data_IF_225679041518
#
_entry.id   IF_225679041518
#
_cell.length_a   1.000
_cell.length_b   1.000
_cell.length_c   1.000
_cell.angle_alpha   90.00
_cell.angle_beta   90.00
_cell.angle_gamma   90.00
#
_symmetry.space_group_name_H-M   'P 1'
#
loop_
_entity.id
_entity.type
_entity.pdbx_description
1 polymer ?
#
# COMPACT_ATOMS: atom_id res chain seq x y z
N UNK A 1 -27.64 -3.40 -10.38
CA UNK A 1 -27.23 -4.02 -9.72
C UNK A 1 -26.55 -4.00 -7.60
N UNK A 2 -26.64 -4.55 -7.16
CA UNK A 2 -26.17 -4.49 -5.70
C UNK A 2 -25.13 -4.77 -5.85
N UNK A 3 -24.23 -4.00 -5.10
CA UNK A 3 -22.76 -3.75 -4.67
C UNK A 3 -22.71 -4.55 -3.30
N UNK A 4 -21.65 -5.84 -3.85
CA UNK A 4 -20.99 -6.81 -2.76
C UNK A 4 -20.43 -5.70 -1.75
N UNK A 5 -20.62 -6.90 -0.28
CA UNK A 5 -20.69 -6.16 0.49
C UNK A 5 -19.28 -6.79 1.30
N UNK A 6 -18.32 -6.19 1.75
CA UNK A 6 -16.72 -6.86 2.02
C UNK A 6 -16.31 -6.35 2.98
N UNK A 7 -15.94 -6.82 3.85
CA UNK A 7 -15.50 -6.61 5.37
C UNK A 7 -13.92 -6.93 5.24
N UNK A 8 -13.41 -6.10 5.93
CA UNK A 8 -11.75 -6.22 6.21
C UNK A 8 -11.70 -5.85 7.21
N UNK A 9 -10.67 -7.05 8.23
CA UNK A 9 -10.73 -7.00 8.94
C UNK A 9 -8.93 -6.36 9.43
N UNK A 10 -8.48 -5.46 9.64
CA UNK A 10 -7.32 -4.98 10.04
C UNK A 10 -6.74 -3.94 9.23
N UNK A 11 -6.72 -2.48 9.77
CA UNK A 11 -6.25 -1.65 8.59
C UNK A 11 -5.11 -0.89 9.16
N UNK A 12 -3.89 -1.86 8.50
CA UNK A 12 -2.74 -2.48 8.78
C UNK A 12 -2.79 -1.79 6.63
N UNK A 13 -1.23 -1.87 6.30
CA UNK A 13 -1.10 -1.98 5.01
C UNK A 13 -1.63 -2.97 3.94
N UNK A 14 -1.85 -3.86 4.07
CA UNK A 14 -2.81 -5.00 3.55
C UNK A 14 -4.17 -4.52 3.76
N UNK A 15 -4.49 -4.22 4.78
CA UNK A 15 -6.14 -4.18 4.94
C UNK A 15 -6.30 -2.59 4.08
N UNK A 16 -5.77 -1.48 4.63
CA UNK A 16 -5.84 -0.84 3.87
C UNK A 16 -5.28 -0.75 2.30
N UNK A 17 -4.94 -1.41 1.87
CA UNK A 17 -4.90 -1.68 0.39
C UNK A 17 -5.68 -2.97 -0.56
N UNK A 18 -6.22 -3.90 0.41
CA UNK A 18 -7.55 -4.68 0.16
C UNK A 18 -8.81 -3.82 0.02
N UNK A 19 -9.12 -3.00 1.22
CA UNK A 19 -10.21 -2.14 0.66
C UNK A 19 -10.01 -1.09 0.26
N UNK A 20 -9.17 -0.48 -0.69
CA UNK A 20 -9.32 0.27 -1.57
C UNK A 20 -9.37 -0.17 -2.83
N UNK A 21 -8.90 -1.43 -3.02
CA UNK A 21 -8.86 -2.26 -3.94
C UNK A 21 -10.73 -2.63 -4.32
N UNK A 22 -10.58 -3.13 -3.32
CA UNK A 22 -12.20 -3.83 -3.15
C UNK A 22 -13.58 -2.76 -3.62
N UNK A 23 -13.47 -1.17 -3.25
CA UNK A 23 -13.93 -0.04 -3.27
C UNK A 23 -13.63 0.58 -4.63
N UNK A 24 -12.76 0.38 -5.16
CA UNK A 24 -12.25 0.66 -6.89
C UNK A 24 -13.47 -0.23 -7.72
N UNK A 25 -13.11 -1.65 -6.98
CA UNK A 25 -14.55 -2.28 -8.32
C UNK A 25 -16.09 -2.25 -7.71
N UNK A 26 -16.42 -1.15 -6.58
CA UNK A 26 -17.83 -1.08 -6.58
C UNK A 26 -18.10 -1.76 -5.49
N UNK A 27 -17.42 -2.51 -4.74
CA UNK A 27 -17.95 -2.96 -3.27
C UNK A 27 -18.63 -2.24 -2.45
N UNK A 28 -19.05 -2.09 -1.47
CA UNK A 28 -19.48 -1.73 -0.26
C UNK A 28 -18.82 -1.89 1.08
N UNK A 29 -17.67 -1.49 1.26
CA UNK A 29 -16.46 -1.80 2.19
C UNK A 29 -16.78 -1.33 2.99
N UNK A 30 -16.65 -2.25 4.60
CA UNK A 30 -16.34 -2.05 6.04
C UNK A 30 -15.13 -2.33 6.81
N UNK A 31 -14.15 -1.45 6.68
CA UNK A 31 -12.93 -1.57 7.23
C UNK A 31 -13.01 -1.48 8.89
N UNK A 32 -12.66 -2.25 9.14
CA UNK A 32 -12.58 -2.76 10.63
C UNK A 32 -10.86 -2.64 11.30
N UNK A 33 -10.97 -1.69 12.28
CA UNK A 33 -9.34 -1.83 13.38
C UNK A 33 -9.77 -1.72 14.43
N UNK A 34 -8.82 -2.11 15.40
CA UNK A 34 -9.25 -2.71 17.16
C UNK A 34 -8.31 -0.95 17.54
N UNK A 35 -7.17 -0.62 17.11
CA UNK A 35 -6.34 0.75 16.95
C UNK A 35 -6.85 1.70 16.81
N UNK A 36 -6.94 3.30 17.37
CA UNK A 36 -7.58 4.43 17.44
C UNK A 36 -7.15 4.63 15.73
N UNK A 37 -5.92 4.43 15.67
CA UNK A 37 -5.46 4.64 14.36
C UNK A 37 -5.15 3.86 13.20
N UNK A 38 -5.43 4.03 12.21
CA UNK A 38 -5.02 3.42 11.11
C UNK A 38 -3.23 3.13 11.23
N UNK A 39 -2.75 2.36 9.96
CA UNK A 39 -1.93 2.25 9.42
C UNK A 39 -0.36 2.44 10.98
N UNK A 40 -0.51 1.40 12.16
CA UNK A 40 -0.02 1.56 12.77
C UNK A 40 1.67 1.60 12.80
N UNK A 41 1.98 0.22 11.89
CA UNK A 41 3.26 -0.44 11.52
C UNK A 41 3.79 0.42 10.56
N UNK A 42 3.17 0.63 9.88
CA UNK A 42 3.57 1.85 8.41
C UNK A 42 4.42 3.00 9.23
N UNK A 43 3.50 3.17 10.02
CA UNK A 43 4.75 4.93 11.03
C UNK A 43 5.94 4.43 11.73
N UNK A 44 6.37 3.10 11.90
CA UNK A 44 7.20 2.94 12.06
C UNK A 44 8.58 2.09 10.96
N UNK A 45 7.96 1.83 9.92
CA UNK A 45 8.75 1.26 9.07
C UNK A 45 9.76 2.84 8.03
N UNK A 46 10.91 2.10 7.46
CA UNK A 46 11.89 2.86 7.16
C UNK A 46 12.32 3.76 8.34
N UNK A 47 12.47 4.05 9.47
CA UNK A 47 12.40 5.48 10.51
C UNK A 47 11.71 6.19 10.33
N UNK A 48 10.41 5.74 10.48
CA UNK A 48 9.32 6.62 10.60
C UNK A 48 9.48 7.63 9.23
N UNK A 49 9.73 7.28 8.51
CA UNK A 49 9.58 7.77 6.42
C UNK A 49 8.55 6.96 5.97
N UNK A 50 8.37 5.56 6.20
CA UNK A 50 7.92 4.62 5.33
C UNK A 50 8.92 4.14 3.83
N UNK A 51 9.25 3.64 4.08
CA UNK A 51 9.81 2.69 2.43
C UNK A 51 8.66 2.10 2.01
N UNK A 52 8.42 2.49 1.01
CA UNK A 52 6.84 2.37 0.87
C UNK A 52 6.84 0.67 -0.69
N UNK A 53 8.22 1.30 -1.22
CA UNK A 53 8.74 -0.17 -2.20
C UNK A 53 9.79 0.04 -2.65
N UNK A 54 10.55 -0.77 -3.38
CA UNK A 54 11.39 -0.83 -4.40
C UNK A 54 11.60 -0.56 -5.77
N UNK A 55 11.61 0.46 -6.12
CA UNK A 55 11.57 1.05 -7.77
C UNK A 55 12.10 -0.20 -8.47
N UNK A 56 12.06 -1.34 -8.50
CA UNK A 56 12.70 -2.48 -9.25
C UNK A 56 12.00 -3.08 -10.21
N UNK A 57 12.10 -4.04 -11.21
CA UNK A 57 11.42 -4.69 -11.89
C UNK A 57 10.89 -5.87 -10.93
N UNK A 58 9.86 -6.99 -11.43
CA UNK A 58 9.21 -7.80 -10.64
C UNK A 58 10.26 -9.24 -10.49
N UNK A 59 10.92 -9.45 -11.64
CA UNK A 59 12.08 -10.94 -11.58
C UNK A 59 13.29 -10.05 -10.10
N UNK A 60 13.77 -8.51 -10.11
CA UNK A 60 14.70 -8.38 -9.16
C UNK A 60 13.69 -8.37 -7.69
N UNK A 61 12.43 -8.16 -8.08
CA UNK A 61 11.84 -8.27 -5.94
C UNK A 61 11.77 -9.50 -5.80
N UNK A 62 11.02 -10.12 -7.15
CA UNK A 62 11.29 -12.21 -6.17
C UNK A 62 12.47 -12.33 -6.12
N UNK A 63 13.85 -12.13 -6.45
CA UNK A 63 15.42 -12.39 -6.60
C UNK A 63 15.40 -12.39 -4.99
N UNK A 64 14.98 -11.29 -4.50
CA UNK A 64 15.24 -10.39 -3.28
C UNK A 64 14.28 -10.90 -2.09
N UNK A 65 13.44 -12.17 -2.18
CA UNK A 65 12.40 -12.37 -1.42
C UNK A 65 13.17 -13.92 -1.00
N UNK A 66 13.47 -13.44 0.28
CA UNK A 66 14.60 -14.74 1.11
C UNK A 66 14.41 -16.09 0.67
N UNK A 67 12.93 -16.01 0.66
CA UNK A 67 11.87 -17.50 0.98
C UNK A 67 11.03 -17.77 0.15
N UNK A 68 10.31 -18.72 -0.48
CA UNK A 68 9.38 -18.72 -1.01
C UNK A 68 8.85 -17.36 -2.23
N UNK A 69 9.91 -16.74 -3.19
CA UNK A 69 9.70 -15.54 -3.67
C UNK A 69 8.84 -15.80 -4.70
N UNK A 70 8.45 -16.99 -5.35
CA UNK A 70 7.96 -17.59 -6.38
C UNK A 70 6.18 -17.35 -6.02
N UNK A 71 5.55 -17.53 -4.47
CA UNK A 71 4.35 -17.30 -4.01
C UNK A 71 3.78 -16.21 -4.05
N UNK A 72 4.94 -15.22 -4.35
CA UNK A 72 4.15 -13.74 -4.51
C UNK A 72 4.36 -13.66 -5.97
N UNK A 73 4.68 -13.89 -6.63
CA UNK A 73 4.49 -13.72 -8.61
C UNK A 73 3.20 -13.48 -9.04
N UNK A 74 2.36 -13.95 -8.90
CA UNK A 74 0.97 -13.61 -9.46
C UNK A 74 0.83 -12.41 -8.56
N UNK A 75 0.95 -11.90 -7.04
CA UNK A 75 0.25 -10.54 -6.34
C UNK A 75 1.22 -9.18 -7.13
N UNK A 76 2.73 -9.85 -7.10
CA UNK A 76 3.48 -8.76 -7.65
C UNK A 76 3.32 -8.65 -9.10
N UNK A 77 2.60 -9.48 -9.75
CA UNK A 77 2.33 -8.66 -10.93
C UNK A 77 1.23 -8.53 -11.51
N UNK A 78 0.30 -8.68 -10.80
CA UNK A 78 -1.10 -7.43 -10.62
C UNK A 78 -0.88 -6.32 -9.94
N UNK A 79 0.33 -5.88 -8.80
CA UNK A 79 0.62 -4.58 -8.50
C UNK A 79 1.76 -4.88 -8.27
N UNK A 80 2.94 -3.98 -9.66
CA UNK A 80 4.13 -3.90 -9.58
C UNK A 80 4.72 -3.26 -8.94
N UNK A 81 6.30 -2.90 -8.47
CA UNK A 81 6.24 -1.81 -7.85
C UNK A 81 6.61 -0.82 -8.52
N UNK A 82 6.13 -0.09 -9.98
CA UNK A 82 6.07 0.91 -10.91
C UNK A 82 4.50 1.06 -10.62
N UNK A 83 3.87 -0.08 -10.48
CA UNK A 83 2.29 0.53 -10.38
C UNK A 83 2.02 0.92 -9.00
N UNK A 84 2.94 1.00 -7.69
CA UNK A 84 2.55 1.15 -6.65
C UNK A 84 3.06 2.51 -6.45
N UNK A 85 4.21 2.96 -6.94
CA UNK A 85 4.29 4.06 -7.29
C UNK A 85 3.44 5.45 -7.99
N UNK A 86 2.70 4.78 -8.64
CA UNK A 86 1.90 5.41 -9.52
C UNK A 86 0.47 5.31 -8.82
N UNK A 87 0.29 4.60 -8.51
CA UNK A 87 -1.21 4.45 -7.10
C UNK A 87 -0.99 5.73 -5.98
N UNK A 88 -0.25 5.62 -5.65
CA UNK A 88 0.37 6.99 -4.27
C UNK A 88 0.55 8.13 -5.29
N UNK A 89 1.34 8.05 -6.10
CA UNK A 89 1.19 9.44 -7.39
C UNK A 89 0.09 10.31 -7.50
N UNK A 90 -0.71 9.09 -7.92
CA UNK A 90 -2.17 9.33 -8.40
C UNK A 90 -3.29 10.11 -7.04
N UNK A 91 -2.88 9.84 -6.20
CA UNK A 91 -3.44 9.87 -5.43
C UNK A 91 -2.83 11.53 -4.71
N UNK A 92 -2.26 11.74 -5.45
CA UNK A 92 -1.59 13.27 -4.77
C UNK A 92 -0.61 12.80 -3.82
N UNK A 93 0.63 12.11 -3.58
CA UNK A 93 1.59 11.81 -2.53
C UNK A 93 2.57 11.81 -3.79
N UNK A 94 3.40 12.88 -3.21
CA UNK A 94 4.65 12.70 -3.87
C UNK A 94 5.77 12.00 -3.49
N UNK A 95 6.34 10.83 -4.47
CA UNK A 95 7.52 10.12 -3.62
C UNK A 95 8.71 10.58 -4.51
N UNK A 96 9.86 9.92 -3.63
CA UNK A 96 11.34 9.99 -3.92
C UNK A 96 11.88 8.89 -3.48
N UNK A 97 12.67 8.75 -4.90
CA UNK A 97 13.44 7.28 -5.20
C UNK A 97 14.93 7.44 -4.32
N UNK A 98 15.56 6.92 -3.70
CA UNK A 98 17.05 7.16 -2.99
C UNK A 98 17.57 5.76 -3.76
N UNK A 99 19.01 5.97 -2.63
CA UNK A 99 19.92 4.95 -2.54
C UNK A 99 19.38 3.38 -2.48
N UNK A 100 20.28 2.94 -3.70
CA UNK A 100 19.12 1.31 -3.41
C UNK A 100 17.80 1.33 -4.15
N UNK A 101 17.16 2.44 -4.76
CA UNK A 101 15.84 2.25 -5.38
C UNK A 101 14.91 2.09 -4.66
N UNK A 102 15.28 3.14 -3.31
CA UNK A 102 14.23 2.97 -2.21
C UNK A 102 13.03 4.03 -2.20
N UNK A 103 12.04 3.92 -2.25
CA UNK A 103 10.82 4.58 -2.35
C UNK A 103 10.13 5.25 -0.63
N UNK A 104 10.61 6.33 -0.93
CA UNK A 104 10.03 6.97 0.15
C UNK A 104 8.78 8.43 -0.02
N UNK A 105 7.88 8.69 0.58
CA UNK A 105 7.31 9.95 0.55
C UNK A 105 8.22 11.47 0.68
N UNK A 106 7.91 12.02 -0.26
CA UNK A 106 8.71 12.91 -0.37
C UNK A 106 8.92 14.02 0.73
N UNK A 107 8.53 14.02 1.35
CA UNK A 107 8.10 14.44 2.78
C UNK A 107 8.84 14.06 3.86
N UNK A 108 9.54 12.79 3.70
CA UNK A 108 10.26 11.94 4.90
C UNK A 108 9.03 11.59 5.46
N UNK A 109 7.95 11.54 5.71
CA UNK A 109 6.95 11.44 6.46
C UNK A 109 5.79 10.30 6.77
N UNK A 110 6.35 9.08 7.24
CA UNK A 110 5.19 7.86 7.20
C UNK A 110 3.84 8.24 7.10
N UNK A 111 3.40 9.51 7.94
CA UNK A 111 2.06 9.31 8.46
C UNK A 111 1.21 10.10 6.93
N UNK A 112 1.88 10.95 5.85
CA UNK A 112 1.58 11.26 4.88
C UNK A 112 1.20 9.87 4.32
N UNK A 113 1.85 9.10 3.67
CA UNK A 113 1.39 7.83 3.60
C UNK A 113 0.20 6.98 3.88
N UNK A 114 -0.30 7.02 5.35
CA UNK A 114 -1.16 6.70 6.07
C UNK A 114 -2.13 7.42 5.78
N UNK A 115 -2.23 8.81 5.83
CA UNK A 115 -3.05 10.12 5.68
C UNK A 115 -3.96 9.47 4.05
N UNK A 116 -2.75 9.60 3.13
CA UNK A 116 -3.21 9.36 1.77
C UNK A 116 -4.44 7.54 1.77
N UNK A 117 -3.41 6.70 2.31
CA UNK A 117 -4.36 5.68 2.07
C UNK A 117 -5.56 5.58 2.89
N UNK A 118 -5.61 5.82 4.06
CA UNK A 118 -7.12 6.36 4.71
C UNK A 118 -8.09 7.43 3.97
N UNK A 119 -7.29 8.93 3.81
CA UNK A 119 -8.75 9.38 2.67
C UNK A 119 -9.02 8.69 1.64
N UNK A 120 -8.48 8.04 1.19
CA UNK A 120 -8.76 7.56 0.05
C UNK A 120 -10.23 6.35 -0.06
N UNK A 121 -9.69 5.37 0.89
CA UNK A 121 -10.83 4.72 1.33
C UNK A 121 -11.85 4.90 2.21
N UNK A 122 -11.95 6.20 2.56
CA UNK A 122 -12.56 7.29 3.58
C UNK A 122 -13.51 7.69 2.67
N UNK A 123 -12.82 8.10 1.27
CA UNK A 123 -13.62 8.74 0.57
C UNK A 123 -14.38 7.82 -0.68
N UNK A 124 -13.91 6.63 -1.02
CA UNK A 124 -14.92 5.96 -1.68
C UNK A 124 -16.32 5.08 -1.78
#
# INVERSE_FOLDING_TARGET
>A
MESKKVVVVGAGAAGLMAASAAAMYGASVTLIEKNKRVGRKIMITGKGRCNVCNNCDVETFIRNVPTNGKFLYSAINKLTPEDTVAFFEGLGLSLKTERGNRVFPQSDKAVDVVDTLYNYVKNC
#
